data_IF_295249348915
#
_entry.id   IF_295249348915
#
_cell.length_a   1.000
_cell.length_b   1.000
_cell.length_c   1.000
_cell.angle_alpha   90.00
_cell.angle_beta   90.00
_cell.angle_gamma   90.00
#
_symmetry.space_group_name_H-M   'P 1'
#
loop_
_entity.id
_entity.type
_entity.pdbx_description
1 polymer ?
#
# COMPACT_ATOMS: atom_id res chain seq x y z
N UNK A 1 -30.65 -21.84 -18.00
CA UNK A 1 -29.23 -21.52 -17.06
C UNK A 1 -28.97 -22.01 -15.67
N UNK A 2 -28.25 -23.30 -15.98
CA UNK A 2 -27.45 -23.74 -14.40
C UNK A 2 -27.35 -22.89 -13.26
N UNK A 3 -27.70 -22.82 -12.48
CA UNK A 3 -27.37 -21.57 -11.01
C UNK A 3 -25.96 -21.71 -11.21
N UNK A 4 -25.13 -22.90 -11.27
CA UNK A 4 -23.49 -23.60 -11.19
C UNK A 4 -22.76 -22.82 -12.30
N UNK A 5 -23.27 -23.32 -13.51
CA UNK A 5 -22.48 -22.01 -14.88
C UNK A 5 -23.07 -20.54 -14.72
N UNK A 6 -23.87 -19.94 -14.21
CA UNK A 6 -23.81 -18.53 -14.37
C UNK A 6 -22.86 -18.59 -12.93
N UNK A 7 -22.41 -18.73 -11.55
CA UNK A 7 -21.72 -18.54 -10.86
C UNK A 7 -20.46 -18.61 -11.29
N UNK A 8 -19.89 -19.60 -12.12
CA UNK A 8 -18.38 -20.00 -13.18
C UNK A 8 -17.92 -18.85 -13.77
N UNK A 9 -19.58 -18.10 -14.66
CA UNK A 9 -18.95 -17.48 -15.63
C UNK A 9 -19.13 -16.04 -15.45
N UNK A 10 -19.76 -15.78 -14.51
CA UNK A 10 -20.35 -14.37 -13.95
C UNK A 10 -19.67 -13.71 -12.72
N UNK A 11 -19.28 -14.81 -12.11
CA UNK A 11 -18.89 -14.19 -10.49
C UNK A 11 -17.21 -15.07 -10.29
N UNK A 12 -17.12 -16.36 -10.46
CA UNK A 12 -15.66 -16.92 -10.26
C UNK A 12 -15.16 -16.71 -11.22
N UNK A 13 -14.75 -16.58 -12.74
CA UNK A 13 -14.18 -16.23 -13.22
C UNK A 13 -13.96 -14.36 -13.32
N UNK A 14 -14.65 -13.63 -12.79
CA UNK A 14 -13.98 -12.12 -12.68
C UNK A 14 -13.19 -12.08 -11.53
N UNK A 15 -13.84 -12.63 -10.43
CA UNK A 15 -13.30 -12.82 -9.10
C UNK A 15 -11.63 -13.30 -9.61
N UNK A 16 -11.23 -14.56 -9.77
CA UNK A 16 -9.84 -15.01 -10.22
C UNK A 16 -9.13 -13.96 -10.89
N UNK A 17 -10.23 -13.10 -11.90
CA UNK A 17 -9.26 -11.72 -13.34
C UNK A 17 -8.78 -10.70 -12.21
N UNK A 18 -9.82 -10.26 -11.07
CA UNK A 18 -9.38 -9.33 -9.76
C UNK A 18 -8.24 -9.93 -9.19
N UNK A 19 -8.40 -11.07 -8.80
CA UNK A 19 -6.70 -11.45 -7.76
C UNK A 19 -5.72 -11.38 -8.62
N UNK A 20 -6.01 -12.13 -9.98
CA UNK A 20 -4.70 -12.01 -10.31
C UNK A 20 -4.18 -10.48 -10.97
N UNK A 21 -4.80 -9.64 -11.52
CA UNK A 21 -4.80 -8.30 -11.72
C UNK A 21 -3.98 -7.53 -10.43
N UNK A 22 -4.86 -7.51 -9.43
CA UNK A 22 -4.42 -6.92 -7.87
C UNK A 22 -2.83 -7.83 -7.64
N UNK A 23 -2.68 -9.15 -7.95
CA UNK A 23 -1.68 -9.55 -7.22
C UNK A 23 -0.55 -9.46 -8.36
N UNK A 24 -1.03 -9.08 -9.57
CA UNK A 24 0.71 -8.73 -10.70
C UNK A 24 0.95 -7.36 -10.61
N UNK A 25 -0.35 -6.27 -9.98
CA UNK A 25 -0.20 -4.86 -10.26
C UNK A 25 0.64 -4.46 -8.73
N UNK A 26 1.35 -4.85 -7.76
CA UNK A 26 2.05 -4.75 -6.71
C UNK A 26 2.83 -3.29 -7.19
N UNK A 27 3.14 -3.07 -8.31
CA UNK A 27 4.23 -1.87 -8.99
C UNK A 27 3.12 -0.90 -9.49
N UNK A 28 1.83 -0.49 -9.69
CA UNK A 28 1.00 0.45 -9.95
C UNK A 28 1.52 1.56 -9.10
N UNK A 29 1.40 1.42 -7.87
CA UNK A 29 1.88 2.69 -6.95
C UNK A 29 3.21 3.40 -6.61
N UNK A 30 3.88 2.65 -7.19
CA UNK A 30 5.55 3.15 -7.82
C UNK A 30 5.55 3.74 -8.65
N UNK A 31 4.47 2.72 -9.58
CA UNK A 31 5.03 3.58 -10.67
C UNK A 31 3.99 5.09 -11.24
N UNK A 32 2.83 4.66 -10.38
CA UNK A 32 2.11 6.09 -10.13
C UNK A 32 3.22 7.36 -9.65
N UNK A 33 3.75 7.01 -8.88
CA UNK A 33 5.14 8.38 -7.88
C UNK A 33 5.63 8.30 -8.97
N UNK A 34 6.26 7.28 -9.53
CA UNK A 34 7.88 7.56 -10.49
C UNK A 34 7.11 8.85 -11.79
N UNK A 35 5.60 8.42 -11.86
CA UNK A 35 4.88 9.76 -12.93
C UNK A 35 5.03 10.76 -12.83
N UNK A 36 4.66 10.85 -11.34
CA UNK A 36 4.42 12.51 -10.64
C UNK A 36 5.59 12.62 -10.30
N UNK A 37 6.75 12.40 -9.91
CA UNK A 37 7.76 12.73 -9.68
C UNK A 37 9.05 13.29 -10.71
N UNK A 38 9.44 14.87 -11.11
CA UNK A 38 9.56 15.55 -12.12
C UNK A 38 11.06 15.17 -12.01
N UNK A 39 11.55 14.26 -11.54
CA UNK A 39 13.17 14.44 -11.37
C UNK A 39 13.92 13.23 -11.61
N UNK A 40 14.30 12.79 -12.96
CA UNK A 40 15.41 11.23 -12.97
C UNK A 40 15.70 10.41 -11.97
N UNK A 41 16.77 11.21 -11.49
CA UNK A 41 17.41 10.75 -10.60
C UNK A 41 16.26 10.31 -8.79
N UNK A 42 15.63 10.67 -8.86
CA UNK A 42 14.38 10.54 -8.06
C UNK A 42 13.42 9.68 -8.29
N UNK A 43 13.57 9.29 -9.40
CA UNK A 43 12.93 8.72 -10.73
C UNK A 43 13.81 6.80 -10.21
N UNK A 44 14.56 6.86 -10.34
CA UNK A 44 15.72 5.66 -10.15
C UNK A 44 15.48 5.63 -8.75
N UNK A 45 15.92 6.58 -7.46
CA UNK A 45 15.83 6.38 -6.48
C UNK A 45 14.15 5.13 -6.13
N UNK A 46 13.22 6.05 -7.03
CA UNK A 46 11.79 5.37 -6.16
C UNK A 46 11.72 4.16 -6.76
N UNK A 47 12.57 3.73 -8.46
CA UNK A 47 12.14 2.68 -8.96
C UNK A 47 12.66 1.47 -7.93
N UNK A 48 13.58 1.80 -7.05
CA UNK A 48 14.09 0.55 -6.06
C UNK A 48 13.30 0.18 -5.14
N UNK A 49 12.08 1.16 -4.71
CA UNK A 49 11.56 0.62 -3.58
C UNK A 49 10.28 -0.14 -3.89
N UNK A 50 10.49 -0.91 -2.84
CA UNK A 50 9.28 -2.28 -2.32
C UNK A 50 7.73 -1.53 -2.12
N UNK A 51 6.76 -2.23 -2.34
CA UNK A 51 5.74 -1.57 -1.53
C UNK A 51 5.55 -1.48 -0.07
N UNK A 52 6.58 -2.77 0.63
CA UNK A 52 6.91 -2.39 2.17
C UNK A 52 7.73 -0.72 2.44
N UNK A 53 8.57 -0.74 1.28
CA UNK A 53 8.80 0.70 1.24
C UNK A 53 8.40 2.01 1.64
N UNK A 54 7.18 2.04 0.42
CA UNK A 54 6.32 2.72 0.83
C UNK A 54 5.21 2.98 1.70
N UNK A 55 4.94 1.69 2.14
CA UNK A 55 4.32 1.94 3.65
C UNK A 55 5.06 2.17 4.35
N UNK A 56 6.29 1.93 4.87
CA UNK A 56 7.05 2.16 5.51
C UNK A 56 7.35 3.90 5.61
N UNK A 57 7.31 4.16 4.59
CA UNK A 57 7.50 5.59 4.37
C UNK A 57 6.17 6.83 4.98
N UNK A 58 4.89 5.96 4.77
CA UNK A 58 3.49 6.39 5.19
C UNK A 58 3.74 6.40 6.69
N UNK A 59 4.15 5.41 7.14
CA UNK A 59 3.96 5.50 8.74
C UNK A 59 5.19 6.46 9.31
N UNK A 60 6.30 6.75 8.50
CA UNK A 60 7.21 7.78 9.53
C UNK A 60 6.41 9.19 9.36
N UNK A 61 5.66 8.87 8.46
CA UNK A 61 4.93 11.07 7.58
C UNK A 61 3.66 10.80 9.10
N UNK A 62 3.03 9.49 9.54
CA UNK A 62 1.95 9.47 10.25
C UNK A 62 2.53 10.12 12.02
N UNK A 63 3.62 9.44 12.47
CA UNK A 63 4.63 9.26 13.53
C UNK A 63 5.36 9.81 13.28
N UNK A 64 6.23 10.85 13.07
CA UNK A 64 7.79 11.34 12.71
C UNK A 64 7.78 12.40 14.34
N UNK A 65 8.91 12.76 14.85
CA UNK A 65 9.96 11.62 14.80
C UNK A 65 9.43 10.59 15.34
N UNK A 66 9.89 9.37 14.70
CA UNK A 66 9.44 8.08 15.00
C UNK A 66 10.63 6.91 15.14
N UNK A 67 10.61 6.20 16.36
CA UNK A 67 11.55 5.33 16.90
C UNK A 67 11.47 4.04 16.30
N UNK A 68 12.58 3.01 16.14
CA UNK A 68 12.61 1.63 15.38
C UNK A 68 11.36 0.79 16.52
N UNK A 69 11.17 0.74 17.63
CA UNK A 69 10.25 -0.07 18.34
C UNK A 69 8.86 1.08 18.26
N UNK A 70 8.75 1.68 17.77
CA UNK A 70 7.60 2.79 17.23
C UNK A 70 7.31 2.07 16.33
N UNK A 71 7.75 1.62 15.30
CA UNK A 71 7.41 1.25 13.73
C UNK A 71 7.25 -0.51 13.62
N UNK A 72 8.40 -0.87 14.20
CA UNK A 72 7.73 -2.05 14.88
C UNK A 72 6.45 -2.34 15.34
N UNK A 73 6.01 -1.39 16.51
CA UNK A 73 4.69 -1.72 17.13
C UNK A 73 3.60 -1.21 15.89
N UNK A 74 4.01 -0.66 15.06
CA UNK A 74 2.69 0.03 14.30
C UNK A 74 2.81 -1.01 12.62
N UNK A 75 3.25 -1.77 12.55
CA UNK A 75 3.74 -2.44 11.22
C UNK A 75 3.52 -3.69 11.23
N UNK A 76 4.00 -4.42 12.71
CA UNK A 76 3.53 -5.75 13.47
C UNK A 76 4.94 -6.26 12.42
N UNK A 77 6.19 -5.52 12.06
CA UNK A 77 7.54 -6.38 11.88
C UNK A 77 8.48 -6.17 12.46
N UNK A 78 9.59 -7.47 12.38
CA UNK A 78 10.31 -7.76 13.14
C UNK A 78 11.66 -6.74 13.07
N UNK A 79 12.34 -6.42 14.23
CA UNK A 79 13.71 -5.48 14.07
C UNK A 79 14.33 -5.55 13.02
N UNK A 80 14.86 -6.35 12.49
CA UNK A 80 15.80 -6.90 11.30
C UNK A 80 15.16 -6.43 9.92
N UNK A 81 13.66 -5.96 9.66
CA UNK A 81 13.12 -5.77 9.00
C UNK A 81 13.36 -4.44 8.56
N UNK A 82 12.63 -3.87 9.98
CA UNK A 82 12.60 -2.29 9.99
C UNK A 82 14.04 -1.70 9.62
N UNK A 83 15.02 -1.91 10.06
CA UNK A 83 16.24 -1.85 10.14
C UNK A 83 16.78 -1.80 8.46
N UNK A 84 16.48 -3.32 8.17
CA UNK A 84 17.15 -2.89 6.32
C UNK A 84 16.46 -2.12 5.46
N UNK A 85 15.01 -1.91 5.96
CA UNK A 85 14.18 -1.05 5.04
C UNK A 85 14.37 0.50 5.40
N UNK A 86 14.38 0.62 6.70
CA UNK A 86 15.01 2.16 7.42
C UNK A 86 16.28 2.64 6.43
N UNK A 87 17.14 1.72 6.70
CA UNK A 87 18.51 1.77 6.24
C UNK A 87 19.06 2.14 4.54
N UNK A 88 17.92 1.25 3.63
CA UNK A 88 17.67 1.41 2.48
C UNK A 88 16.91 2.43 2.07
N UNK A 89 15.99 3.40 2.74
CA UNK A 89 15.08 4.77 2.81
C UNK A 89 16.52 5.78 2.96
N UNK A 90 16.84 5.75 3.78
CA UNK A 90 17.86 6.34 4.19
C UNK A 90 19.14 7.12 3.23
N UNK A 91 19.65 5.57 2.81
CA UNK A 91 20.78 6.11 1.75
C UNK A 91 19.71 6.52 0.60
N UNK A 92 18.87 6.27 0.13
CA UNK A 92 18.09 6.51 -0.52
C UNK A 92 17.37 8.03 -0.43
N UNK A 93 17.58 9.00 0.25
CA UNK A 93 17.06 9.74 0.51
C UNK A 93 16.01 10.25 1.07
N UNK A 94 15.24 9.21 1.28
CA UNK A 94 13.90 9.28 1.72
C UNK A 94 13.49 9.63 3.54
N UNK A 95 14.60 9.37 4.13
CA UNK A 95 14.53 9.25 5.53
C UNK A 95 15.60 9.93 6.31
N UNK A 96 15.84 10.87 7.02
CA UNK A 96 16.78 11.12 7.84
C UNK A 96 16.62 10.36 9.30
N UNK A 97 17.86 10.23 9.81
CA UNK A 97 17.76 9.68 11.32
C UNK A 97 18.31 10.75 12.04
N UNK A 98 17.75 10.61 13.19
CA UNK A 98 18.83 11.29 14.34
C UNK A 98 20.26 10.74 14.88
N UNK A 99 20.52 9.51 14.89
CA UNK A 99 21.65 8.39 15.68
C UNK A 99 22.11 7.51 14.54
N UNK A 100 23.21 7.06 14.37
CA UNK A 100 23.90 5.94 13.95
C UNK A 100 23.38 4.44 14.31
N UNK A 101 23.05 4.52 15.41
CA UNK A 101 22.60 3.05 16.09
C UNK A 101 20.93 3.00 16.09
N UNK A 102 20.66 2.14 15.31
CA UNK A 102 19.22 2.48 15.28
C UNK A 102 18.18 1.96 15.90
N UNK A 103 18.75 1.45 17.38
CA UNK A 103 17.79 1.29 18.77
C UNK A 103 17.81 2.53 19.38
N UNK A 104 18.87 3.77 19.12
CA UNK A 104 18.58 4.77 19.80
C UNK A 104 18.56 5.83 18.44
N UNK A 105 17.90 6.10 17.57
CA UNK A 105 17.69 6.57 16.49
C UNK A 105 16.24 7.01 16.22
N UNK A 106 15.98 8.48 15.74
CA UNK A 106 14.42 8.70 15.39
C UNK A 106 14.82 8.88 14.14
N UNK A 107 13.30 8.91 13.31
CA UNK A 107 13.32 8.48 11.87
C UNK A 107 12.17 10.08 11.62
N UNK A 108 12.93 10.84 10.51
CA UNK A 108 12.03 11.56 10.00
C UNK A 108 12.03 11.63 8.69
N UNK A 109 10.96 12.19 7.60
CA UNK A 109 11.30 11.58 6.03
C UNK A 109 12.09 13.29 6.08
N UNK A 110 12.74 13.24 4.69
CA UNK A 110 13.17 14.58 4.07
C UNK A 110 11.98 14.75 3.69
N UNK A 111 12.36 16.51 2.52
CA UNK A 111 11.67 16.39 1.62
C UNK A 111 11.13 15.67 1.01
N UNK A 112 12.00 14.93 0.38
CA UNK A 112 11.71 14.05 -0.91
C UNK A 112 11.03 13.00 -0.63
N UNK A 113 11.23 12.46 0.71
CA UNK A 113 10.19 11.42 1.47
C UNK A 113 8.89 11.94 1.70
N UNK A 114 8.68 13.16 1.89
CA UNK A 114 7.23 13.70 1.90
C UNK A 114 6.79 13.76 1.05
N UNK A 115 7.23 14.30 -0.10
CA UNK A 115 6.33 14.07 -1.20
C UNK A 115 6.05 13.18 -2.15
N UNK A 116 7.05 12.19 -2.02
CA UNK A 116 6.49 10.71 -2.11
C UNK A 116 5.51 10.15 -1.24
N UNK A 117 5.37 10.28 -0.40
CA UNK A 117 3.77 9.92 0.83
C UNK A 117 2.98 11.16 0.31
N UNK A 118 3.10 12.15 -0.42
CA UNK A 118 1.83 13.30 -0.37
C UNK A 118 1.32 12.59 -1.86
N UNK A 119 2.24 12.05 -3.08
CA UNK A 119 1.78 11.44 -4.45
C UNK A 119 1.30 9.99 -3.95
N UNK A 120 1.46 9.58 -2.74
CA UNK A 120 0.86 8.39 -2.57
C UNK A 120 -0.36 8.41 -1.99
N UNK A 121 -0.88 9.45 -1.01
CA UNK A 121 -1.41 9.25 -0.51
C UNK A 121 -3.01 10.29 -1.35
N UNK A 122 -2.23 11.16 -2.39
CA UNK A 122 -3.18 11.25 -3.59
C UNK A 122 -3.52 10.64 -4.75
N UNK A 123 -2.93 9.68 -4.65
CA UNK A 123 -3.82 8.03 -5.37
C UNK A 123 -4.55 7.17 -4.22
N UNK A 124 -4.91 6.89 -3.20
CA UNK A 124 -5.44 7.01 -2.07
C UNK A 124 -6.60 7.39 -2.13
N UNK A 125 -6.78 8.88 -2.10
CA UNK A 125 -7.81 9.58 -2.90
C UNK A 125 -8.71 9.10 -3.51
N UNK A 126 -7.60 9.35 -4.82
CA UNK A 126 -8.41 8.39 -6.12
C UNK A 126 -9.02 7.21 -6.13
N UNK A 127 -8.26 6.27 -5.40
CA UNK A 127 -8.53 5.22 -5.28
C UNK A 127 -10.30 5.10 -4.44
N UNK A 128 -10.21 5.38 -3.34
CA UNK A 128 -11.25 5.81 -2.56
C UNK A 128 -12.88 6.48 -3.53
N UNK A 129 -11.97 7.09 -4.08
CA UNK A 129 -13.34 8.23 -4.95
C UNK A 129 -13.64 7.11 -6.47
N UNK A 130 -12.83 6.57 -6.44
CA UNK A 130 -13.52 5.40 -7.18
C UNK A 130 -14.30 4.27 -6.27
N UNK A 131 -13.92 3.75 -5.23
CA UNK A 131 -14.50 2.82 -5.15
C UNK A 131 -16.11 3.30 -4.30
N UNK A 132 -15.82 4.62 -3.75
CA UNK A 132 -17.55 5.69 -3.49
C UNK A 132 -18.04 5.21 -4.83
N UNK A 133 -17.58 5.53 -6.02
CA UNK A 133 -18.96 5.87 -7.15
C UNK A 133 -19.00 4.41 -7.39
N UNK A 134 -18.78 3.45 -6.70
CA UNK A 134 -18.84 1.81 -7.27
C UNK A 134 -19.89 1.54 -5.95
N UNK A 135 -19.66 1.84 -4.83
CA UNK A 135 -20.58 1.67 -4.25
C UNK A 135 -22.02 1.91 -3.93
N UNK A 136 -21.70 3.15 -4.45
CA UNK A 136 -22.97 4.30 -4.73
C UNK A 136 -24.09 3.31 -5.63
N UNK A 137 -23.57 2.45 -6.81
CA UNK A 137 -24.53 1.74 -7.44
C UNK A 137 -25.48 0.82 -6.60
N UNK A 138 -25.31 0.18 -5.60
CA UNK A 138 -25.44 -0.40 -4.54
C UNK A 138 -26.09 -0.38 -3.49
N UNK A 139 -27.35 -0.76 -3.06
CA UNK A 139 -28.00 -0.64 -2.05
C UNK A 139 -27.21 -1.03 -0.90
N UNK A 140 -27.20 -0.72 0.24
CA UNK A 140 -27.25 -1.16 1.49
C UNK A 140 -27.26 -2.86 1.79
N UNK A 141 -28.26 -3.12 1.81
CA UNK A 141 -28.89 -4.68 1.00
C UNK A 141 -28.38 -5.60 -0.03
N UNK A 142 -28.10 -4.85 -1.12
CA UNK A 142 -27.14 -5.41 -2.43
C UNK A 142 -26.03 -5.44 -1.65
N UNK A 143 -25.30 -4.60 -1.08
CA UNK A 143 -23.80 -4.98 -0.46
C UNK A 143 -23.65 -5.76 1.04
N UNK A 144 -24.94 -5.71 1.51
CA UNK A 144 -24.99 -7.62 2.49
C UNK A 144 -24.58 -8.20 2.05
N UNK A 145 -25.50 -8.63 1.10
CA UNK A 145 -26.05 -9.76 0.40
C UNK A 145 -24.48 -10.35 -0.41
N UNK A 146 -23.63 -9.30 -1.07
CA UNK A 146 -22.77 -10.01 -1.43
C UNK A 146 -21.49 -10.18 -0.46
N UNK A 147 -21.32 -8.56 0.79
CA UNK A 147 -20.44 -9.49 1.38
C UNK A 147 -20.55 -10.54 2.27
N UNK A 148 -21.97 -11.36 2.22
CA UNK A 148 -22.16 -12.74 2.84
C UNK A 148 -22.34 -13.49 2.13
N UNK A 149 -22.42 -13.42 0.81
CA UNK A 149 -21.79 -14.00 -0.56
C UNK A 149 -20.14 -14.58 -0.15
N UNK A 150 -19.69 -13.37 -0.22
CA UNK A 150 -18.27 -13.70 -0.35
C UNK A 150 -17.49 -14.18 0.75
N UNK A 151 -18.04 -13.67 2.43
CA UNK A 151 -17.98 -14.74 3.52
C UNK A 151 -18.11 -16.30 3.65
N UNK A 152 -19.41 -16.40 3.05
CA UNK A 152 -19.77 -18.21 2.45
C UNK A 152 -18.74 -18.64 1.85
N UNK A 153 -18.14 -17.80 0.72
CA UNK A 153 -16.79 -18.41 -0.16
C UNK A 153 -15.58 -18.34 0.28
N UNK A 154 -15.34 -17.99 1.47
CA UNK A 154 -13.86 -17.80 2.15
C UNK A 154 -14.42 -19.01 3.09
N UNK A 155 -15.34 -19.13 3.67
CA UNK A 155 -15.70 -20.29 4.27
C UNK A 155 -15.83 -21.69 3.80
N UNK A 156 -16.79 -21.81 2.85
CA UNK A 156 -16.64 -23.29 1.81
C UNK A 156 -15.30 -23.97 1.11
N UNK A 157 -13.84 -23.14 1.14
CA UNK A 157 -12.98 -23.73 1.10
C UNK A 157 -11.81 -24.21 2.00
#
# INVERSE_FOLDING_TARGET
MEKLDFYKHHIENPLINIINTRAQDNNFERQWIQLHVPNRDLQYAISQLTTLNLRLLQQIELSQPVTAEGLIAELDLKMGVITKNVNKLSRLGFVTRSHEDIKQATFQLTKTGSKVVMIQNELGDLLDQQHARLVEKYSPEELSIVADFLKDMQEGH
#
